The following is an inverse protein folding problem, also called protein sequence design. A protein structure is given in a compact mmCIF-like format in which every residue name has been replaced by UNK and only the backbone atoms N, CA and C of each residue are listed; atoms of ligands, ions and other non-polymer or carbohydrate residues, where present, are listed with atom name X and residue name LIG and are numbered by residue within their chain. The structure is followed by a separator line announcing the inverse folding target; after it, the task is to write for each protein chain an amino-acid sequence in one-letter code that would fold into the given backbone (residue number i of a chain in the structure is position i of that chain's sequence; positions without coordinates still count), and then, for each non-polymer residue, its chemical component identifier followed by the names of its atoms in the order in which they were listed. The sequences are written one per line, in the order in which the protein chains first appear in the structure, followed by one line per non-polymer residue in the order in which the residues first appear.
data_IF_895517355804
#
_entry.id   IF_895517355804
#
_cell.length_a   1.000
_cell.length_b   1.000
_cell.length_c   1.000
_cell.angle_alpha   90.00
_cell.angle_beta   90.00
_cell.angle_gamma   90.00
#
_symmetry.space_group_name_H-M   'P 1'
#
loop_
_entity.id
_entity.type
_entity.pdbx_description
1 polymer ?
#
# COMPACT_ATOMS: atom_id res chain seq x y z
N UNK A 1 -17.99 22.53 -4.03
CA UNK A 1 -18.54 21.02 -4.03
C UNK A 1 -18.12 19.97 -4.59
N UNK A 2 -18.13 20.08 -5.86
CA UNK A 2 -17.93 19.02 -6.90
C UNK A 2 -16.83 17.94 -6.92
N UNK A 3 -15.40 19.27 -6.72
CA UNK A 3 -14.02 18.95 -6.61
C UNK A 3 -13.78 17.81 -5.67
N UNK A 4 -13.87 18.00 -4.54
CA UNK A 4 -14.29 16.99 -2.99
C UNK A 4 -14.87 15.76 -3.36
N UNK A 5 -16.30 15.83 -4.03
CA UNK A 5 -17.01 14.75 -4.72
C UNK A 5 -15.99 13.85 -5.43
N UNK A 6 -15.52 14.28 -6.59
CA UNK A 6 -14.41 13.71 -7.68
C UNK A 6 -13.57 13.11 -7.13
N UNK A 7 -12.42 13.69 -6.34
CA UNK A 7 -11.37 13.27 -5.54
C UNK A 7 -12.33 11.75 -4.73
N UNK A 8 -12.96 12.03 -3.82
CA UNK A 8 -13.48 10.73 -3.10
C UNK A 8 -14.55 9.68 -3.55
N UNK A 9 -14.37 9.69 -5.23
CA UNK A 9 -14.78 8.74 -5.95
C UNK A 9 -13.78 7.94 -6.52
N UNK A 10 -12.88 9.14 -6.93
CA UNK A 10 -11.38 8.61 -7.28
C UNK A 10 -10.81 7.59 -6.45
N UNK A 11 -10.51 7.94 -5.29
CA UNK A 11 -10.14 7.74 -3.77
C UNK A 11 -10.55 5.84 -3.68
N UNK A 12 -11.97 5.52 -3.87
CA UNK A 12 -12.89 4.50 -3.91
C UNK A 12 -12.19 3.43 -5.05
N UNK A 13 -12.43 3.97 -6.17
CA UNK A 13 -11.87 3.17 -7.13
C UNK A 13 -11.05 2.94 -7.71
N UNK A 14 -9.90 3.85 -6.94
CA UNK A 14 -8.49 3.49 -7.03
C UNK A 14 -7.96 2.11 -5.92
N UNK A 15 -8.65 2.12 -4.54
CA UNK A 15 -8.60 1.71 -3.56
C UNK A 15 -9.33 0.43 -4.21
N UNK A 16 -10.73 0.35 -4.25
CA UNK A 16 -11.14 -0.76 -4.90
C UNK A 16 -9.94 -1.84 -5.77
N UNK A 17 -9.66 -1.47 -6.79
CA UNK A 17 -8.70 -1.68 -7.42
C UNK A 17 -7.38 -2.34 -7.06
N UNK A 18 -6.97 -1.37 -6.03
CA UNK A 18 -5.48 -1.32 -5.27
C UNK A 18 -5.93 -3.14 -4.21
N UNK A 19 -6.64 -3.21 -3.49
CA UNK A 19 -7.43 -4.26 -2.91
C UNK A 19 -7.32 -5.67 -3.69
N UNK A 20 -7.96 -5.79 -5.01
CA UNK A 20 -7.91 -6.83 -5.82
C UNK A 20 -6.64 -7.43 -6.18
N UNK A 21 -6.06 -6.03 -6.85
CA UNK A 21 -4.45 -6.19 -7.25
C UNK A 21 -3.48 -6.82 -6.15
N UNK A 22 -3.47 -6.10 -4.89
CA UNK A 22 -2.54 -6.45 -3.52
C UNK A 22 -3.19 -7.66 -2.91
N UNK A 23 -4.54 -7.99 -2.95
CA UNK A 23 -5.06 -9.25 -2.33
C UNK A 23 -4.38 -10.32 -3.19
N UNK A 24 -4.94 -10.34 -4.38
CA UNK A 24 -4.09 -11.25 -5.41
C UNK A 24 -2.68 -12.01 -5.25
N UNK A 25 -1.76 -10.35 -5.14
CA UNK A 25 -0.14 -10.66 -5.40
C UNK A 25 0.07 -11.47 -3.86
N UNK A 26 -0.60 -11.20 -2.48
CA UNK A 26 -0.42 -11.38 -1.45
C UNK A 26 -0.62 -13.16 -1.38
N UNK A 27 -1.74 -13.72 -2.37
CA UNK A 27 -2.25 -14.82 -2.54
C UNK A 27 -1.22 -15.47 -3.36
N UNK A 28 -0.72 -14.99 -4.47
CA UNK A 28 0.08 -15.87 -4.86
C UNK A 28 1.42 -16.14 -4.25
N UNK A 29 1.73 -15.08 -3.59
CA UNK A 29 2.63 -14.88 -2.58
C UNK A 29 2.80 -15.85 -1.13
N UNK A 30 1.55 -16.27 -0.97
CA UNK A 30 1.91 -17.17 -0.04
C UNK A 30 1.29 -18.57 -0.84
N UNK A 31 0.77 -18.95 -1.43
CA UNK A 31 0.31 -19.39 -2.67
C UNK A 31 2.38 -20.45 -2.79
N UNK A 32 2.79 -20.16 -3.74
CA UNK A 32 4.48 -19.97 -3.72
C UNK A 32 5.10 -20.19 -2.65
N UNK A 33 5.77 -21.05 -2.56
CA UNK A 33 6.53 -21.25 -1.97
C UNK A 33 8.00 -20.46 -1.71
N UNK A 34 7.96 -19.64 -0.89
CA UNK A 34 9.14 -18.38 -0.59
C UNK A 34 10.60 -19.14 -1.30
N UNK A 35 10.86 -19.46 -2.38
CA UNK A 35 12.05 -19.91 -2.64
C UNK A 35 13.22 -18.74 -2.79
N UNK A 36 12.77 -17.56 -3.32
CA UNK A 36 13.55 -16.36 -3.19
C UNK A 36 13.43 -15.13 -2.33
N UNK A 37 14.03 -14.65 -1.69
CA UNK A 37 13.97 -13.55 -0.47
C UNK A 37 13.28 -12.44 -1.12
N UNK A 38 13.25 -12.20 -2.75
CA UNK A 38 12.25 -11.23 -3.47
C UNK A 38 11.31 -11.60 -3.14
N UNK A 39 10.79 -13.16 -3.19
CA UNK A 39 9.24 -13.15 -3.23
C UNK A 39 8.67 -12.29 -1.60
N UNK A 40 9.24 -12.64 -0.84
CA UNK A 40 8.93 -12.52 0.41
C UNK A 40 8.66 -10.53 0.62
N UNK A 41 9.74 -10.08 0.18
CA UNK A 41 9.68 -8.69 0.18
C UNK A 41 8.25 -8.46 -0.89
N UNK A 42 7.97 -9.25 -1.79
CA UNK A 42 6.91 -8.43 -2.75
C UNK A 42 5.43 -8.72 -1.96
N UNK A 43 5.57 -9.75 -1.02
CA UNK A 43 4.28 -10.00 -0.13
C UNK A 43 4.00 -9.16 1.34
N UNK A 44 5.26 -8.69 1.88
CA UNK A 44 5.45 -7.82 2.89
C UNK A 44 4.88 -6.31 2.48
N UNK A 45 5.61 -5.94 0.98
CA UNK A 45 4.95 -4.39 0.18
C UNK A 45 3.59 -4.63 -0.21
N UNK A 46 3.10 -5.79 -0.69
CA UNK A 46 1.49 -6.02 -0.60
C UNK A 46 0.69 -5.88 1.07
N UNK A 47 1.51 -6.52 2.01
CA UNK A 47 0.53 -6.06 2.70
C UNK A 47 0.70 -4.82 3.41
N UNK A 48 1.84 -3.97 3.02
CA UNK A 48 1.97 -2.40 3.63
C UNK A 48 0.80 -1.53 2.81
N UNK A 49 0.93 -2.15 1.38
CA UNK A 49 -0.21 -1.42 0.30
C UNK A 49 -0.99 -1.78 0.99
N UNK A 50 -1.80 -2.69 1.56
CA UNK A 50 -3.28 -3.21 1.56
C UNK A 50 -3.64 -1.97 2.64
N UNK A 51 -2.65 -2.39 3.99
CA UNK A 51 -2.65 -1.60 5.11
C UNK A 51 -3.05 0.22 4.50
N UNK A 52 -2.10 0.96 3.98
CA UNK A 52 -2.08 2.05 3.44
C UNK A 52 -3.67 2.43 2.70
N UNK A 53 -4.14 1.21 1.50
CA UNK A 53 -5.37 1.45 1.40
C UNK A 53 -6.46 1.91 2.05
N UNK A 54 -6.36 0.57 2.90
CA UNK A 54 -7.39 0.59 4.47
C UNK A 54 -7.63 2.19 5.23
N UNK A 55 -6.63 2.27 5.33
CA UNK A 55 -6.39 3.93 6.05
C UNK A 55 -6.66 4.97 5.44
N UNK A 56 -6.46 4.68 3.36
CA UNK A 56 -7.10 5.92 2.95
C UNK A 56 -8.25 5.82 2.87
N UNK A 57 -9.31 4.48 2.70
CA UNK A 57 -10.70 4.41 2.33
C UNK A 57 -11.32 4.67 3.76
N UNK A 58 -10.73 4.56 5.26
CA UNK A 58 -11.07 4.69 6.54
C UNK A 58 -11.43 6.65 6.77
N UNK A 59 -9.89 7.04 6.42
CA UNK A 59 -10.26 8.78 6.38
C UNK A 59 -11.52 9.18 5.48
N UNK A 60 -11.13 8.59 4.13
CA UNK A 60 -12.36 8.96 3.19
C UNK A 60 -14.01 8.58 4.04
N UNK A 61 -13.97 7.88 4.19
CA UNK A 61 -15.29 7.96 5.03
C UNK A 61 -15.55 8.35 6.23
N UNK A 62 -14.91 8.68 6.79
CA UNK A 62 -15.06 9.68 8.45
C UNK A 62 -15.11 10.77 7.74
N UNK A 63 -14.55 11.92 6.68
CA UNK A 63 -14.74 13.16 6.16
C UNK A 63 -16.22 12.69 5.11
N UNK A 64 -16.55 12.12 4.80
CA UNK A 64 -17.57 11.80 4.28
C UNK A 64 -19.24 11.86 5.47
N UNK A 65 -18.88 11.00 6.48
CA UNK A 65 -19.36 11.28 7.80
C UNK A 65 -19.70 12.22 8.64
N UNK A 66 -18.66 13.15 8.25
CA UNK A 66 -18.74 14.55 8.90
C UNK A 66 -18.60 14.75 10.28
N UNK A 67 -17.55 13.54 10.81
CA UNK A 67 -17.33 13.55 11.62
C UNK A 67 -16.22 14.51 12.00
N UNK A 68 -15.68 15.55 12.87
CA UNK A 68 -15.13 16.23 13.26
C UNK A 68 -14.66 15.13 14.62
N UNK A 69 -13.63 14.10 14.32
CA UNK A 69 -12.64 13.20 15.05
C UNK A 69 -11.48 14.49 15.66
N UNK A 70 -11.22 13.81 17.03
CA UNK A 70 -10.29 14.63 17.93
C UNK A 70 -9.21 14.50 17.27
N UNK A 71 -8.72 16.09 17.09
CA UNK A 71 -6.98 16.03 16.54
C UNK A 71 -5.64 15.25 16.70
N UNK A 72 -5.93 14.98 18.21
CA UNK A 72 -4.87 13.53 18.28
C UNK A 72 -5.00 12.63 17.63
N UNK A 73 -6.43 11.76 17.03
CA UNK A 73 -6.41 10.79 16.81
C UNK A 73 -6.56 10.50 15.25
N UNK A 74 -6.44 11.95 14.57
CA UNK A 74 -6.15 12.25 12.96
C UNK A 74 -4.61 12.56 12.90
N UNK A 75 -4.02 12.92 13.95
CA UNK A 75 -2.50 12.98 13.95
C UNK A 75 -2.01 11.28 13.88
N UNK A 76 -2.45 10.84 14.36
CA UNK A 76 -1.97 9.53 14.68
C UNK A 76 -2.30 8.48 13.64
N UNK A 77 -3.26 8.72 12.76
CA UNK A 77 -3.49 8.19 12.04
C UNK A 77 -2.81 8.67 10.62
N UNK A 78 -3.08 9.94 9.98
CA UNK A 78 -1.68 10.19 9.11
C UNK A 78 -0.68 9.85 9.45
N UNK A 79 0.56 9.88 10.91
CA UNK A 79 1.32 9.57 10.71
C UNK A 79 1.91 7.89 10.65
N UNK A 80 1.12 7.11 11.30
CA UNK A 80 1.27 5.36 10.90
C UNK A 80 1.32 5.49 9.42
N UNK A 81 0.06 6.18 8.64
CA UNK A 81 0.17 5.88 7.47
C UNK A 81 1.50 6.78 6.50
N UNK A 82 1.89 8.17 6.73
CA UNK A 82 3.30 8.22 6.10
C UNK A 82 4.56 7.83 6.81
N UNK A 83 4.48 6.86 7.82
CA UNK A 83 5.76 5.77 7.94
C UNK A 83 5.51 4.82 6.92
N UNK A 84 4.13 4.11 6.64
CA UNK A 84 3.78 2.76 5.77
C UNK A 84 4.50 3.36 4.63
N UNK A 85 4.03 4.69 3.94
CA UNK A 85 4.43 5.05 2.78
C UNK A 85 5.97 5.11 2.50
N UNK A 86 6.32 5.22 3.46
CA UNK A 86 8.10 5.53 3.55
C UNK A 86 8.38 4.01 3.47
N UNK A 87 8.02 3.10 4.27
CA UNK A 87 8.34 1.24 4.47
C UNK A 87 8.29 1.36 2.67
N UNK A 88 7.11 1.50 2.51
CA UNK A 88 6.75 1.12 0.66
C UNK A 88 7.11 1.56 0.12
N UNK A 89 8.04 2.56 -0.03
CA UNK A 89 9.16 3.20 -1.04
C UNK A 89 10.34 2.33 -0.54
N UNK A 90 10.44 2.56 0.86
CA UNK A 90 12.18 1.60 0.69
C UNK A 90 11.67 -0.10 0.05
N UNK A 91 10.97 -0.32 0.22
CA UNK A 91 10.61 -1.86 -0.24
C UNK A 91 10.61 -1.84 -1.84
N UNK A 92 9.91 -0.75 -2.44
CA UNK A 92 9.85 -0.45 -3.89
C UNK A 92 11.81 -0.56 -4.48
N UNK A 93 12.16 0.31 -3.41
CA UNK A 93 14.16 0.61 -4.27
C UNK A 93 14.82 -0.25 -3.91
N UNK A 94 14.49 -1.21 -2.37
CA UNK A 94 15.28 -2.61 -2.51
C UNK A 94 15.04 -3.73 -3.29
N UNK A 95 13.96 -3.30 -4.20
CA UNK A 95 13.35 -4.51 -5.23
C UNK A 95 13.81 -4.13 -6.52
N UNK A 96 13.76 -3.04 -6.55
CA UNK A 96 14.90 -2.31 -7.95
C UNK A 96 16.06 -3.08 -8.23
N UNK A 97 16.42 -2.59 -6.69
CA UNK A 97 18.23 -3.09 -6.68
C UNK A 97 18.57 -4.66 -6.83
N UNK A 98 17.14 -5.28 -5.94
CA UNK A 98 17.32 -7.21 -6.30
C UNK A 98 17.65 -7.57 -7.87
N UNK A 99 16.41 -6.65 -8.41
CA UNK A 99 16.21 -6.76 -10.21
C UNK A 99 17.46 -6.12 -10.99
N UNK A 100 17.97 -5.14 -10.50
CA UNK A 100 19.15 -4.61 -11.02
C UNK A 100 20.65 -5.33 -10.99
N UNK A 101 20.60 -6.32 -9.74
CA UNK A 101 21.54 -7.30 -9.41
C UNK A 101 21.36 -8.57 -10.36
N UNK A 102 20.25 -8.87 -10.63
CA UNK A 102 20.30 -9.93 -10.71
C UNK A 102 20.25 -9.75 -12.86
N UNK A 103 20.04 -8.76 -13.28
CA UNK A 103 20.18 -8.05 -14.76
C UNK A 103 22.02 -8.23 -14.59
N UNK A 104 22.58 -7.34 -13.81
CA UNK A 104 24.15 -7.35 -14.11
C UNK A 104 25.00 -8.53 -13.82
N UNK A 105 24.32 -9.06 -12.81
CA UNK A 105 24.98 -10.61 -12.40
C UNK A 105 24.28 -12.01 -12.86
N UNK A 106 23.74 -12.50 -14.41
CA UNK A 106 23.01 -13.36 -14.52
C UNK A 106 23.61 -14.84 -14.55
N UNK A 107 24.91 -15.00 -14.48
CA UNK A 107 25.66 -16.01 -14.42
C UNK A 107 26.59 -16.23 -13.07
N UNK A 108 26.29 -15.35 -11.99
CA UNK A 108 26.33 -15.87 -10.55
C UNK A 108 25.57 -16.96 -9.78
#
# INVERSE_FOLDING_TARGET
MGEFTVVAVLICIIGALGIFGNLNILFVAFRMKPRHKSSLLIGILGLSDLFCILAELQNATRFFLGVQSYQRECFWAISSYLVMVDVQSTLMTALAFDRLLAFCMPFM
#
